data_IF_084230255864
#
_entry.id   IF_084230255864
#
_cell.length_a   1.000
_cell.length_b   1.000
_cell.length_c   1.000
_cell.angle_alpha   90.00
_cell.angle_beta   90.00
_cell.angle_gamma   90.00
#
_symmetry.space_group_name_H-M   'P 1'
#
loop_
_entity.id
_entity.type
_entity.pdbx_description
1 polymer ?
#
# COMPACT_ATOMS: atom_id res chain seq x y z
N UNK A 1 -6.31 -5.74 6.16
CA UNK A 1 -6.55 -4.34 5.40
C UNK A 1 -6.33 -4.27 4.01
N UNK A 2 -5.75 -5.09 2.85
CA UNK A 2 -5.63 -5.25 1.92
C UNK A 2 -6.65 -5.63 1.23
N UNK A 3 -7.29 -6.27 1.46
CA UNK A 3 -8.80 -7.01 0.74
C UNK A 3 -9.69 -5.80 0.55
N UNK A 4 -9.70 -4.44 1.42
CA UNK A 4 -10.62 -3.63 1.86
C UNK A 4 -10.13 -2.58 0.31
N UNK A 5 -8.28 -2.51 0.61
CA UNK A 5 -7.68 -1.67 -0.78
C UNK A 5 -8.15 -2.46 -1.77
N UNK A 6 -7.50 -3.75 -2.44
CA UNK A 6 -8.19 -4.59 -4.00
C UNK A 6 -9.70 -4.19 -4.18
N UNK A 7 -10.32 -4.60 -3.00
CA UNK A 7 -11.63 -4.19 -3.37
C UNK A 7 -12.05 -2.84 -3.66
N UNK A 8 -11.29 -2.02 -3.43
CA UNK A 8 -11.60 -0.02 -3.49
C UNK A 8 -11.10 0.17 -5.03
N UNK A 9 -9.35 -0.17 -5.00
CA UNK A 9 -9.00 -0.27 -6.32
C UNK A 9 -9.73 -0.88 -7.62
N UNK A 10 -10.39 -1.93 -7.47
CA UNK A 10 -11.47 -2.39 -8.66
C UNK A 10 -12.56 -2.07 -8.81
N UNK A 11 -13.19 -0.83 -7.60
CA UNK A 11 -13.84 -0.57 -7.64
C UNK A 11 -14.22 0.89 -8.51
N UNK A 12 -13.06 1.37 -7.98
CA UNK A 12 -12.50 2.65 -8.97
C UNK A 12 -11.98 2.22 -9.91
N UNK A 13 -11.14 1.41 -10.70
CA UNK A 13 -11.06 0.83 -11.81
C UNK A 13 -12.61 0.85 -12.82
N UNK A 14 -13.01 -0.05 -12.26
CA UNK A 14 -14.51 -0.16 -12.66
C UNK A 14 -15.45 1.07 -13.06
N UNK A 15 -15.50 2.03 -12.24
CA UNK A 15 -15.96 3.32 -11.98
C UNK A 15 -15.33 3.83 -13.41
N UNK A 16 -13.93 4.50 -13.25
CA UNK A 16 -13.30 4.77 -14.05
C UNK A 16 -13.72 4.42 -15.59
N UNK A 17 -13.21 3.20 -15.88
CA UNK A 17 -14.14 2.40 -17.09
C UNK A 17 -15.49 2.81 -17.29
N UNK A 18 -15.96 2.66 -17.01
CA UNK A 18 -17.79 3.10 -17.03
C UNK A 18 -17.47 4.91 -17.45
N UNK A 19 -17.30 5.41 -16.69
CA UNK A 19 -16.71 7.22 -16.94
C UNK A 19 -16.28 7.30 -18.40
N UNK A 20 -15.14 6.75 -18.26
CA UNK A 20 -14.03 6.85 -19.43
C UNK A 20 -14.91 6.72 -21.51
N UNK A 21 -15.47 5.61 -20.70
CA UNK A 21 -16.29 4.94 -21.77
C UNK A 21 -17.30 6.05 -22.61
N UNK A 22 -18.20 6.26 -21.59
CA UNK A 22 -19.14 7.47 -21.39
C UNK A 22 -18.92 8.08 -21.86
N UNK A 23 -17.62 9.01 -21.66
CA UNK A 23 -17.04 10.34 -22.04
C UNK A 23 -16.59 10.58 -23.03
N UNK A 24 -16.05 9.53 -23.48
CA UNK A 24 -14.70 9.76 -24.04
C UNK A 24 -14.66 8.59 -25.88
N UNK A 25 -16.51 7.84 -26.10
CA UNK A 25 -16.03 7.37 -26.76
C UNK A 25 -16.29 7.69 -28.50
N UNK A 26 -17.02 8.88 -28.60
CA UNK A 26 -16.25 9.47 -29.57
C UNK A 26 -14.92 10.37 -30.05
N UNK A 27 -13.91 9.75 -29.20
CA UNK A 27 -12.79 10.52 -29.04
C UNK A 27 -11.39 9.11 -29.02
N UNK A 28 -11.18 8.15 -29.37
CA UNK A 28 -10.36 6.70 -29.16
C UNK A 28 -9.36 7.30 -28.72
N UNK A 29 -8.48 8.74 -29.27
CA UNK A 29 -6.94 8.72 -29.28
C UNK A 29 -6.71 9.86 -27.83
N UNK A 30 -7.80 10.00 -27.14
CA UNK A 30 -7.93 11.22 -25.87
C UNK A 30 -8.21 9.68 -25.17
N UNK A 31 -8.76 8.78 -25.02
CA UNK A 31 -8.68 7.39 -24.54
C UNK A 31 -7.27 6.78 -24.26
N UNK A 32 -6.70 6.54 -25.29
CA UNK A 32 -5.19 5.79 -25.27
C UNK A 32 -4.09 6.64 -25.13
N UNK A 33 -4.21 7.64 -24.97
CA UNK A 33 -3.00 8.70 -24.19
C UNK A 33 -3.79 8.94 -22.38
N UNK A 34 -5.10 8.68 -22.24
CA UNK A 34 -5.75 8.77 -20.99
C UNK A 34 -4.97 7.43 -20.11
N UNK A 35 -5.12 6.31 -20.78
CA UNK A 35 -4.73 4.84 -20.55
C UNK A 35 -2.84 4.81 -20.06
N UNK A 36 -2.29 5.07 -21.45
CA UNK A 36 -1.15 5.54 -20.96
C UNK A 36 -0.31 6.10 -19.98
N UNK A 37 -1.10 7.20 -19.67
CA UNK A 37 -1.07 8.12 -19.11
C UNK A 37 -1.07 7.43 -17.07
N UNK A 38 -2.41 6.82 -17.17
CA UNK A 38 -2.22 6.09 -15.70
C UNK A 38 -1.70 4.72 -15.63
N UNK A 39 -1.26 4.00 -16.70
CA UNK A 39 -0.70 3.02 -16.86
C UNK A 39 0.96 3.74 -16.29
N UNK A 40 1.18 4.83 -16.99
CA UNK A 40 2.79 5.18 -16.51
C UNK A 40 3.06 5.85 -15.08
N UNK A 41 2.18 6.22 -14.71
CA UNK A 41 1.92 6.93 -13.19
C UNK A 41 1.95 5.66 -12.01
N UNK A 42 0.26 4.13 -12.48
CA UNK A 42 0.60 3.12 -11.82
C UNK A 42 2.01 2.74 -11.69
N UNK A 43 3.08 2.51 -12.32
CA UNK A 43 4.20 1.51 -13.08
C UNK A 43 5.08 2.49 -12.10
N UNK A 44 4.83 3.42 -11.95
CA UNK A 44 6.35 5.16 -11.17
C UNK A 44 5.67 4.96 -9.86
N UNK A 45 4.58 5.23 -9.75
CA UNK A 45 4.60 4.94 -8.16
C UNK A 45 4.56 3.36 -7.49
N UNK A 46 3.71 2.57 -8.37
CA UNK A 46 3.84 1.43 -7.98
C UNK A 46 5.15 0.66 -7.64
N UNK A 47 6.11 0.86 -8.75
CA UNK A 47 7.62 0.38 -8.33
C UNK A 47 8.23 1.30 -7.17
N UNK A 48 7.77 2.49 -6.75
CA UNK A 48 8.46 3.24 -6.03
C UNK A 48 7.85 2.47 -4.32
N UNK A 49 6.82 2.66 -4.30
CA UNK A 49 6.01 1.92 -3.00
C UNK A 49 6.81 0.31 -2.95
N UNK A 50 6.65 -0.28 -4.21
CA UNK A 50 7.70 -1.89 -3.73
C UNK A 50 8.90 -1.82 -3.56
N UNK A 51 9.62 -0.91 -4.02
CA UNK A 51 10.76 -0.65 -3.70
C UNK A 51 10.94 -0.41 -2.21
N UNK A 52 10.24 0.99 -1.57
CA UNK A 52 10.04 0.92 -0.45
C UNK A 52 9.74 -0.31 0.65
N UNK A 53 9.03 -1.02 0.60
CA UNK A 53 8.82 -2.24 0.62
C UNK A 53 9.35 -3.51 0.77
N UNK A 54 10.36 -3.53 -0.10
CA UNK A 54 10.88 -4.66 -0.34
C UNK A 54 12.12 -4.72 0.78
N UNK A 55 12.65 -3.14 0.70
CA UNK A 55 13.69 -2.74 1.83
C UNK A 55 13.32 -3.24 3.10
N UNK A 56 11.91 -3.58 3.72
CA UNK A 56 11.83 -3.51 4.66
C UNK A 56 11.83 -5.71 4.67
N UNK A 57 11.41 -5.99 4.13
CA UNK A 57 11.57 -7.68 4.44
C UNK A 57 12.60 -7.71 3.83
N UNK A 58 13.91 -6.83 3.14
CA UNK A 58 15.18 -7.45 3.43
C UNK A 58 15.66 -7.56 4.56
N UNK A 59 15.45 -6.77 5.04
CA UNK A 59 16.41 -6.90 6.48
C UNK A 59 15.70 -7.21 7.61
N UNK A 60 14.31 -7.97 7.34
CA UNK A 60 13.96 -9.04 7.91
C UNK A 60 14.27 -10.15 7.75
N UNK A 61 14.54 -10.74 6.87
CA UNK A 61 14.88 -11.90 5.82
C UNK A 61 16.11 -12.15 6.08
N UNK A 62 17.09 -11.22 5.94
CA UNK A 62 18.53 -11.12 6.99
C UNK A 62 18.37 -11.73 8.62
N UNK A 63 18.13 -10.48 8.93
CA UNK A 63 17.24 -10.89 10.85
C UNK A 63 16.87 -12.43 11.05
N UNK A 64 16.61 -12.81 10.43
CA UNK A 64 15.41 -13.90 10.34
C UNK A 64 16.47 -15.32 9.71
N UNK A 65 17.26 -15.11 9.12
CA UNK A 65 18.23 -16.26 7.92
C UNK A 65 17.00 -16.71 6.77
N UNK A 66 16.15 -16.10 6.37
CA UNK A 66 15.43 -16.65 5.47
C UNK A 66 15.55 -16.13 4.06
N UNK A 67 15.25 -16.67 3.20
CA UNK A 67 14.68 -16.26 1.61
C UNK A 67 13.57 -15.12 1.96
N UNK A 68 14.47 -13.65 1.17
CA UNK A 68 13.47 -12.89 0.94
C UNK A 68 11.91 -13.33 0.54
N UNK A 69 11.71 -14.10 -0.30
CA UNK A 69 10.28 -14.83 -0.73
C UNK A 69 9.71 -15.66 0.31
N UNK A 70 10.82 -16.39 1.24
CA UNK A 70 10.37 -17.29 2.48
C UNK A 70 9.66 -16.37 3.31
N UNK A 71 10.60 -15.08 4.08
CA UNK A 71 10.18 -14.22 4.63
C UNK A 71 8.65 -13.62 4.48
N UNK A 72 8.60 -13.08 2.75
CA UNK A 72 7.15 -12.20 2.92
C UNK A 72 6.10 -13.02 2.61
N UNK A 73 5.87 -14.87 2.69
CA UNK A 73 4.90 -15.67 2.70
C UNK A 73 4.94 -15.83 4.02
N UNK A 74 5.63 -15.70 5.31
CA UNK A 74 5.60 -16.06 6.77
C UNK A 74 5.01 -14.93 7.19
N UNK A 75 5.29 -13.61 6.64
CA UNK A 75 4.58 -12.36 7.14
C UNK A 75 4.52 -11.42 6.31
N UNK A 76 3.25 -11.68 5.62
CA UNK A 76 2.70 -10.97 4.69
C UNK A 76 2.25 -9.33 5.15
N UNK A 77 3.03 -8.10 4.54
CA UNK A 77 2.34 -6.58 5.04
C UNK A 77 0.92 -6.30 5.82
N UNK A 78 0.06 -7.35 5.43
CA UNK A 78 -1.30 -7.74 5.23
C UNK A 78 -1.33 -8.32 6.27
N UNK A 79 -0.69 -9.01 7.24
CA UNK A 79 -1.21 -9.79 8.62
C UNK A 79 -1.13 -8.81 9.45
N UNK A 80 -0.73 -7.58 9.75
CA UNK A 80 -1.29 -6.85 10.72
C UNK A 80 -0.60 -7.22 12.56
N UNK A 81 0.59 -6.98 12.17
CA UNK A 81 1.07 -6.58 13.63
C UNK A 81 0.62 -5.13 14.60
N UNK A 82 -0.33 -5.21 15.02
CA UNK A 82 -0.70 -3.80 15.53
C UNK A 82 0.52 -2.96 16.49
N UNK A 83 0.04 -1.53 15.20
CA UNK A 83 0.97 -0.24 16.54
C UNK A 83 -0.31 -0.54 17.62
N UNK A 84 0.27 -1.26 18.81
CA UNK A 84 -0.20 -1.20 19.63
C UNK A 84 0.25 0.73 20.40
N UNK A 85 -0.16 1.39 20.07
CA UNK A 85 -0.41 2.41 21.00
C UNK A 85 0.88 3.38 22.00
N UNK A 86 2.09 3.77 20.68
CA UNK A 86 2.10 5.40 21.08
C UNK A 86 1.34 6.24 22.00
N UNK A 87 0.51 6.30 22.76
CA UNK A 87 0.11 6.84 23.91
C UNK A 87 0.23 6.53 25.08
N UNK A 88 1.73 6.57 25.26
CA UNK A 88 2.53 6.70 26.48
C UNK A 88 2.05 8.08 27.02
N UNK A 89 1.25 7.63 28.17
CA UNK A 89 0.55 8.56 29.08
C UNK A 89 1.28 8.99 30.56
N UNK A 90 2.07 9.93 29.74
CA UNK A 90 3.33 10.82 30.35
C UNK A 90 2.94 10.40 32.27
N UNK A 91 3.45 9.70 32.74
CA UNK A 91 3.21 9.61 34.22
C UNK A 91 3.79 11.36 34.65
N UNK A 92 3.53 12.03 35.32
CA UNK A 92 3.39 13.11 36.05
C UNK A 92 3.88 12.65 37.27
N UNK A 93 4.87 12.75 37.83
CA UNK A 93 5.55 12.60 39.35
C UNK A 93 4.59 12.93 40.55
N UNK A 94 4.04 12.02 41.25
CA UNK A 94 3.95 13.04 42.57
C UNK A 94 4.57 11.97 43.50
N UNK A 95 5.43 13.09 44.00
CA UNK A 95 6.26 13.26 45.52
C UNK A 95 5.03 13.40 46.16
N UNK A 96 5.06 12.37 47.26
CA UNK A 96 4.32 12.12 48.55
C UNK A 96 4.35 11.14 49.74
N UNK A 97 5.49 10.96 50.57
CA UNK A 97 6.13 11.21 51.43
C UNK A 97 4.36 11.34 52.29
N UNK A 98 4.73 10.18 53.46
CA UNK A 98 5.38 9.96 55.10
C UNK A 98 3.94 8.25 55.07
#
# INVERSE_FOLDING_TARGET
>A
MCCALAALLLAALAAWRRISRAAFDWRPRVRWVAAALALAIATGEGSALAAHHLGHYEARATANDRSLLAEIWAQPICSGSASTGHASLRAPAYLDRR
#
